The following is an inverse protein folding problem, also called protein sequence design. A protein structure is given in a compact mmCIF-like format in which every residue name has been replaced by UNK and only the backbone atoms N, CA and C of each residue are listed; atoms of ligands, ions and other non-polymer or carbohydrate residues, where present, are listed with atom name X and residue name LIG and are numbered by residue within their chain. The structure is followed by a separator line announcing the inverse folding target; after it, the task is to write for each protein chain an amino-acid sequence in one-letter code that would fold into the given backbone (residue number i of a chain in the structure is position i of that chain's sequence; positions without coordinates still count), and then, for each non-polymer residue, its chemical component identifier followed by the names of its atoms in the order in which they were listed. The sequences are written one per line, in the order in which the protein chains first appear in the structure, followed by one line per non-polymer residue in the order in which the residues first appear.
data_IF_022379983750
#
_entry.id   IF_022379983750
#
_cell.length_a   1.000
_cell.length_b   1.000
_cell.length_c   1.000
_cell.angle_alpha   90.00
_cell.angle_beta   90.00
_cell.angle_gamma   90.00
#
_symmetry.space_group_name_H-M   'P 1'
#
loop_
_entity.id
_entity.type
_entity.pdbx_description
1 polymer ?
#
# COMPACT_ATOMS: atom_id res chain seq x y z
N UNK A 1 -55.44 -58.06 18.65
CA UNK A 1 -54.24 -57.92 18.65
C UNK A 1 -54.14 -56.66 17.73
N UNK A 2 -53.03 -55.51 17.80
CA UNK A 2 -53.34 -54.50 17.66
C UNK A 2 -52.94 -54.30 16.59
N UNK A 3 -53.22 -53.02 15.94
CA UNK A 3 -52.22 -52.33 14.81
C UNK A 3 -53.20 -50.88 14.83
N UNK A 4 -51.91 -50.00 15.48
CA UNK A 4 -52.40 -48.86 15.66
C UNK A 4 -51.77 -47.87 14.59
N UNK A 5 -52.38 -46.63 13.94
CA UNK A 5 -51.72 -45.83 13.14
C UNK A 5 -50.20 -45.36 13.47
N UNK A 6 -49.49 -45.26 12.28
CA UNK A 6 -48.43 -44.15 11.92
C UNK A 6 -48.81 -43.45 11.18
N UNK A 7 -49.07 -42.09 11.04
CA UNK A 7 -48.66 -41.72 9.86
C UNK A 7 -47.69 -40.53 9.29
N UNK A 8 -46.66 -41.38 8.47
CA UNK A 8 -45.79 -40.04 8.57
C UNK A 8 -45.40 -39.34 8.27
N UNK A 9 -45.64 -38.13 9.01
CA UNK A 9 -45.17 -36.57 8.93
C UNK A 9 -44.04 -36.59 9.13
N UNK A 10 -43.19 -36.59 7.58
CA UNK A 10 -41.98 -35.94 7.29
C UNK A 10 -42.11 -33.93 7.04
N UNK A 11 -41.94 -34.10 8.44
CA UNK A 11 -40.99 -32.03 7.80
C UNK A 11 -39.82 -32.12 7.15
N UNK A 12 -40.59 -31.64 6.15
CA UNK A 12 -39.46 -30.85 5.30
C UNK A 12 -38.84 -29.45 5.77
N UNK A 13 -38.03 -29.52 6.88
CA UNK A 13 -37.41 -28.33 7.21
C UNK A 13 -36.20 -27.85 5.96
N UNK A 14 -36.39 -27.38 4.61
CA UNK A 14 -35.41 -26.40 3.73
C UNK A 14 -35.29 -25.19 5.09
N UNK A 15 -33.78 -25.76 5.51
CA UNK A 15 -32.77 -24.28 5.88
C UNK A 15 -32.52 -23.68 4.64
N UNK A 16 -33.27 -22.32 4.47
CA UNK A 16 -32.67 -21.41 3.38
C UNK A 16 -31.79 -21.00 4.38
N UNK A 17 -30.39 -21.20 3.89
CA UNK A 17 -29.21 -20.70 4.24
C UNK A 17 -29.41 -19.24 3.50
N UNK A 18 -29.85 -17.88 4.11
CA UNK A 18 -29.33 -16.60 3.37
C UNK A 18 -28.17 -16.32 3.23
N UNK A 19 -27.61 -17.11 2.20
CA UNK A 19 -26.21 -16.19 2.06
C UNK A 19 -26.18 -14.78 2.20
N UNK A 20 -25.65 -14.13 3.09
CA UNK A 20 -25.92 -12.51 3.26
C UNK A 20 -24.87 -12.02 2.29
N UNK A 21 -25.42 -11.66 1.16
CA UNK A 21 -24.49 -10.88 0.39
C UNK A 21 -23.70 -10.10 0.79
N UNK A 22 -22.52 -10.36 1.48
CA UNK A 22 -21.66 -9.01 2.31
C UNK A 22 -21.29 -8.22 1.31
N UNK A 23 -21.68 -7.17 1.19
CA UNK A 23 -21.25 -6.07 0.73
C UNK A 23 -20.06 -5.57 1.14
N UNK A 24 -19.20 -6.28 0.16
CA UNK A 24 -17.66 -5.75 0.81
C UNK A 24 -17.27 -4.55 -0.06
N UNK A 25 -17.87 -3.46 1.01
CA UNK A 25 -17.40 -2.08 0.41
C UNK A 25 -16.40 -1.76 -0.22
N UNK A 26 -16.16 -1.35 -1.59
CA UNK A 26 -14.81 -1.37 -2.77
C UNK A 26 -14.57 -0.06 -2.08
N UNK A 27 -13.03 -0.45 -1.91
CA UNK A 27 -12.37 0.82 -1.49
C UNK A 27 -11.24 1.29 -2.87
N UNK A 28 -10.85 2.95 -3.36
CA UNK A 28 -9.91 3.05 -3.86
C UNK A 28 -8.69 4.08 -3.07
N UNK A 29 -7.62 4.20 -3.76
CA UNK A 29 -6.35 5.16 -3.45
C UNK A 29 -6.44 6.27 -4.32
N UNK A 30 -6.52 7.65 -3.39
CA UNK A 30 -5.62 8.62 -4.12
C UNK A 30 -4.73 9.65 -3.50
N UNK A 31 -3.98 9.87 -4.67
CA UNK A 31 -2.38 10.39 -3.97
C UNK A 31 -3.19 11.95 -3.70
N UNK A 32 -3.24 12.22 -2.50
CA UNK A 32 -3.05 13.63 -2.13
C UNK A 32 -1.98 15.10 -2.27
N UNK A 33 -1.96 15.79 -2.70
CA UNK A 33 -1.04 16.92 -3.17
C UNK A 33 0.81 16.33 -3.29
N UNK A 34 0.85 15.17 -4.46
CA UNK A 34 1.76 14.86 -4.62
C UNK A 34 2.24 15.83 -6.22
N UNK A 35 3.45 16.28 -6.10
CA UNK A 35 3.95 17.12 -7.39
C UNK A 35 5.28 16.51 -7.84
N UNK A 36 5.00 15.59 -9.09
CA UNK A 36 6.57 14.83 -9.28
C UNK A 36 7.34 16.49 -9.38
N UNK A 37 8.51 15.82 -9.27
CA UNK A 37 9.98 16.77 -9.10
C UNK A 37 10.36 17.69 -10.59
N UNK A 38 9.91 18.68 -10.75
CA UNK A 38 10.94 19.28 -12.02
C UNK A 38 12.17 18.94 -12.80
N UNK A 39 13.22 18.71 -11.83
CA UNK A 39 14.82 18.34 -11.73
C UNK A 39 15.20 17.82 -10.14
N UNK A 40 14.74 16.29 -10.45
CA UNK A 40 15.17 15.48 -8.94
C UNK A 40 16.50 15.68 -9.27
N UNK A 41 17.42 15.64 -9.87
CA UNK A 41 18.97 15.56 -10.34
C UNK A 41 19.31 16.16 -8.85
N UNK A 42 19.41 17.49 -9.11
CA UNK A 42 20.63 18.01 -8.20
C UNK A 42 19.63 17.74 -7.00
N UNK A 43 18.56 17.33 -6.61
CA UNK A 43 17.96 17.18 -5.13
C UNK A 43 18.55 15.78 -4.49
N UNK A 44 18.68 14.82 -5.13
CA UNK A 44 18.85 13.72 -5.35
C UNK A 44 20.80 13.42 -4.83
N UNK A 45 21.34 14.53 -5.34
CA UNK A 45 22.54 14.69 -4.39
C UNK A 45 22.91 14.80 -3.19
N UNK A 46 21.55 15.64 -2.78
CA UNK A 46 21.68 16.41 -1.59
C UNK A 46 20.99 15.25 -0.50
N UNK A 47 19.78 14.30 -1.08
CA UNK A 47 18.86 14.24 -0.20
C UNK A 47 18.91 12.33 -0.10
N UNK A 48 19.94 12.18 -1.22
CA UNK A 48 19.97 10.52 -1.14
C UNK A 48 19.08 9.54 -2.15
N UNK A 49 17.97 9.91 -1.88
CA UNK A 49 16.34 9.35 -1.91
C UNK A 49 15.91 10.28 -2.45
N UNK A 50 14.39 9.89 -3.54
CA UNK A 50 13.30 10.77 -3.83
C UNK A 50 12.31 10.29 -4.50
N UNK A 51 10.95 10.13 -4.25
CA UNK A 51 9.83 10.21 -5.04
C UNK A 51 9.99 10.36 -6.18
N UNK A 52 9.90 9.70 -6.92
CA UNK A 52 10.15 10.59 -8.48
C UNK A 52 8.74 10.47 -9.13
N UNK A 53 8.14 9.17 -9.53
CA UNK A 53 6.51 9.41 -10.15
C UNK A 53 5.89 8.70 -8.95
N UNK A 54 4.09 8.82 -8.70
CA UNK A 54 3.31 8.26 -7.92
C UNK A 54 1.93 8.28 -8.76
N UNK A 55 1.54 7.05 -9.17
CA UNK A 55 0.30 6.83 -9.98
C UNK A 55 -0.61 6.14 -8.79
N UNK A 56 -1.70 6.30 -8.92
CA UNK A 56 -2.96 5.50 -8.18
C UNK A 56 -3.76 5.28 -8.69
N UNK A 57 -4.09 3.91 -9.11
CA UNK A 57 -5.02 3.03 -9.90
C UNK A 57 -5.92 1.63 -8.89
N UNK A 58 -7.41 2.33 -8.79
CA UNK A 58 -8.15 1.81 -7.72
C UNK A 58 -7.24 1.59 -6.49
N UNK A 59 -7.16 -0.01 -5.77
CA UNK A 59 -6.36 -0.27 -4.53
C UNK A 59 -5.36 -0.28 -4.85
N UNK A 60 -4.60 0.20 -5.80
CA UNK A 60 -3.21 0.07 -5.89
C UNK A 60 -2.56 1.50 -6.23
N UNK A 61 -1.57 1.92 -5.93
CA UNK A 61 -0.17 2.76 -5.96
C UNK A 61 1.19 2.31 -6.66
N UNK A 62 1.65 2.32 -7.30
CA UNK A 62 2.64 2.78 -8.39
C UNK A 62 3.53 3.83 -7.55
N UNK A 63 4.86 3.64 -7.57
CA UNK A 63 5.76 4.57 -7.59
C UNK A 63 7.29 4.30 -8.31
N UNK A 64 7.89 5.26 -8.71
CA UNK A 64 9.33 4.98 -8.60
C UNK A 64 10.02 5.83 -7.69
N UNK A 65 11.15 5.67 -7.21
CA UNK A 65 12.13 6.01 -6.19
C UNK A 65 13.06 6.57 -7.18
N UNK A 66 14.00 7.18 -6.95
CA UNK A 66 15.16 7.96 -7.55
C UNK A 66 16.09 7.91 -6.62
N UNK A 67 17.65 7.13 -6.64
CA UNK A 67 18.54 6.94 -5.57
C UNK A 67 19.86 7.34 -5.84
N UNK A 68 20.88 8.24 -5.33
CA UNK A 68 22.29 8.53 -5.71
C UNK A 68 22.89 6.83 -5.29
N UNK A 69 23.72 7.01 -6.15
CA UNK A 69 24.50 5.95 -6.28
C UNK A 69 25.53 6.35 -5.47
N UNK A 70 25.73 5.58 -4.02
CA UNK A 70 26.63 5.88 -3.16
C UNK A 70 27.52 4.54 -2.95
N UNK A 71 26.54 3.75 -3.20
CA UNK A 71 27.17 2.22 -2.70
C UNK A 71 26.95 0.78 -3.39
N UNK A 72 27.47 -0.26 -3.76
CA UNK A 72 27.03 -1.34 -4.35
C UNK A 72 25.81 -2.22 -3.86
N UNK A 73 25.78 -1.92 -2.41
CA UNK A 73 25.09 -2.89 -1.35
C UNK A 73 24.17 -1.43 -0.83
N UNK A 74 22.57 -1.67 -1.34
CA UNK A 74 21.65 -1.06 -1.03
C UNK A 74 20.20 -1.71 -1.24
N UNK A 75 19.31 -1.05 -0.23
CA UNK A 75 18.28 -1.35 -0.29
C UNK A 75 17.15 -0.09 -0.50
N UNK A 76 16.07 -0.10 -0.90
CA UNK A 76 15.07 0.73 -1.04
C UNK A 76 13.46 -0.13 -0.51
N UNK A 77 12.92 1.03 0.60
CA UNK A 77 11.70 0.34 0.89
C UNK A 77 11.06 1.52 0.96
N UNK A 78 9.27 1.24 1.33
CA UNK A 78 8.29 2.64 1.48
C UNK A 78 7.71 1.94 2.70
N UNK A 79 7.99 3.09 4.00
CA UNK A 79 7.37 2.84 5.06
C UNK A 79 5.80 3.12 4.95
N UNK A 80 4.81 2.18 5.32
CA UNK A 80 3.79 2.39 5.44
C UNK A 80 2.80 2.65 6.79
N UNK A 81 1.77 3.36 7.37
CA UNK A 81 1.45 3.61 8.14
C UNK A 81 -0.22 4.14 8.32
N UNK A 82 -1.02 3.52 8.86
CA UNK A 82 -2.93 4.02 8.98
C UNK A 82 -2.86 4.87 10.50
N UNK A 83 -1.74 4.83 11.26
CA UNK A 83 -2.47 5.20 12.91
C UNK A 83 -1.01 6.12 13.16
N UNK A 84 -0.67 7.09 12.67
CA UNK A 84 0.13 7.81 13.10
C UNK A 84 1.38 7.27 13.68
N UNK A 85 2.28 6.01 12.78
CA UNK A 85 3.39 5.41 12.93
C UNK A 85 3.30 4.98 13.98
N UNK A 86 2.24 4.49 15.09
CA UNK A 86 2.50 3.51 15.90
C UNK A 86 3.10 2.41 15.61
N UNK A 87 2.28 1.91 14.56
CA UNK A 87 2.36 0.51 13.67
C UNK A 87 2.77 1.18 12.40
N UNK A 88 3.35 0.43 11.12
CA UNK A 88 3.98 0.44 10.68
C UNK A 88 4.36 -1.11 9.49
N UNK A 89 4.15 -0.84 8.43
CA UNK A 89 5.18 -2.17 7.48
C UNK A 89 5.65 -1.54 6.46
N UNK A 90 6.95 -2.43 5.95
CA UNK A 90 7.63 -2.09 5.22
C UNK A 90 7.73 -3.17 3.80
N UNK A 91 7.26 -2.07 2.79
CA UNK A 91 7.11 -2.71 1.40
C UNK A 91 8.41 -2.78 0.76
N UNK A 92 9.25 -3.28 0.28
CA UNK A 92 10.47 -3.42 -0.51
C UNK A 92 10.19 -2.87 -1.95
N UNK A 93 11.18 -2.21 -2.60
CA UNK A 93 11.40 -2.11 -3.74
C UNK A 93 11.83 -2.67 -4.52
N UNK A 94 11.64 -2.63 -5.98
CA UNK A 94 12.83 -3.70 -7.00
C UNK A 94 13.94 -2.36 -7.57
N UNK A 95 14.75 -3.06 -8.22
CA UNK A 95 15.54 -2.03 -8.59
C UNK A 95 15.03 -2.25 -9.81
N UNK A 96 14.59 -1.03 -10.93
CA UNK A 96 14.15 -0.89 -12.53
C UNK A 96 15.17 -0.71 -13.68
N UNK A 97 16.29 0.18 -13.10
CA UNK A 97 16.81 1.33 -14.32
C UNK A 97 18.44 1.77 -13.16
N UNK A 98 19.28 1.32 -14.15
CA UNK A 98 20.64 2.49 -13.79
C UNK A 98 20.91 3.85 -14.69
N UNK A 99 21.00 5.06 -14.43
CA UNK A 99 21.28 5.95 -15.14
C UNK A 99 22.86 6.31 -15.01
N UNK A 100 24.11 6.12 -16.09
CA UNK A 100 24.90 6.35 -15.57
C UNK A 100 25.28 7.74 -15.59
N UNK A 101 24.56 8.73 -16.72
CA UNK A 101 24.99 9.86 -17.03
C UNK A 101 24.86 10.89 -15.89
N UNK A 102 23.75 10.38 -14.32
CA UNK A 102 23.40 11.01 -13.63
C UNK A 102 24.12 10.24 -12.42
N UNK A 103 24.58 9.06 -12.52
CA UNK A 103 24.98 8.21 -11.27
C UNK A 103 24.20 7.82 -10.34
N UNK A 104 22.55 7.59 -10.77
CA UNK A 104 21.55 7.15 -10.31
C UNK A 104 21.20 5.77 -10.67
N UNK A 105 20.35 5.46 -9.61
CA UNK A 105 19.21 3.89 -9.99
C UNK A 105 18.01 4.53 -9.71
N UNK A 106 17.60 3.39 -10.24
CA UNK A 106 15.76 4.13 -10.14
C UNK A 106 15.00 2.41 -9.57
N UNK A 107 13.98 2.34 -8.61
CA UNK A 107 13.36 1.95 -8.14
C UNK A 107 11.72 1.93 -7.86
N UNK A 108 11.11 0.60 -8.38
CA UNK A 108 9.51 0.61 -8.33
C UNK A 108 9.06 0.18 -7.26
N UNK A 109 8.06 0.44 -6.86
CA UNK A 109 7.27 0.08 -5.45
C UNK A 109 5.77 -0.52 -5.85
N UNK A 110 5.27 -1.14 -5.29
CA UNK A 110 3.54 -1.01 -5.17
C UNK A 110 2.90 -1.01 -3.56
N UNK A 111 1.83 -0.37 -3.60
CA UNK A 111 1.51 0.07 -2.34
C UNK A 111 0.18 -1.12 -2.35
N UNK A 112 -0.47 -2.09 -2.38
CA UNK A 112 -1.99 -2.06 -2.59
C UNK A 112 -2.62 -2.27 -1.00
N UNK A 113 -3.63 -1.44 -1.37
CA UNK A 113 -4.86 -1.27 0.13
C UNK A 113 -5.43 -2.92 0.47
N UNK A 114 -5.34 -3.04 1.95
CA UNK A 114 -5.92 -4.13 2.40
C UNK A 114 -7.00 -4.60 2.00
N UNK A 115 -7.75 -5.59 2.03
CA UNK A 115 -9.15 -5.90 1.99
C UNK A 115 -9.72 -5.68 3.56
N UNK A 116 -10.44 -4.74 4.03
CA UNK A 116 -10.94 -4.83 5.05
C UNK A 116 -12.81 -5.05 5.14
N UNK A 117 -12.76 -5.86 6.44
CA UNK A 117 -14.09 -6.92 6.67
C UNK A 117 -14.44 -5.74 7.24
N UNK A 118 -16.14 -6.33 7.47
CA UNK A 118 -17.48 -5.21 7.73
C UNK A 118 -16.67 -4.88 9.40
N UNK A 119 -15.91 -6.15 9.82
CA UNK A 119 -15.59 -5.55 11.66
C UNK A 119 -14.62 -4.84 11.80
N UNK A 120 -13.59 -4.61 10.41
CA UNK A 120 -12.29 -3.52 10.78
C UNK A 120 -12.53 -2.29 10.20
N UNK A 121 -11.86 -1.49 11.31
CA UNK A 121 -12.68 0.10 10.69
C UNK A 121 -11.65 0.64 9.72
N UNK A 122 -11.71 0.79 8.24
CA UNK A 122 -10.87 1.31 7.04
C UNK A 122 -10.75 3.11 7.39
N UNK A 123 -9.09 3.11 7.29
CA UNK A 123 -8.32 4.10 7.75
C UNK A 123 -9.04 5.03 6.79
N UNK A 124 -9.27 6.33 7.29
CA UNK A 124 -9.40 7.66 6.31
C UNK A 124 -7.93 7.97 5.25
N UNK A 125 -7.03 7.61 5.87
CA UNK A 125 -5.66 7.69 5.24
C UNK A 125 -4.42 6.87 5.72
N UNK A 126 -3.55 6.90 4.48
CA UNK A 126 -2.37 5.98 4.89
C UNK A 126 -1.30 6.79 4.40
N UNK A 127 -0.72 7.36 5.37
CA UNK A 127 0.51 7.90 5.42
C UNK A 127 1.94 7.15 4.61
N UNK A 128 3.12 7.71 4.23
CA UNK A 128 4.27 6.80 4.04
C UNK A 128 5.28 7.34 3.28
N UNK A 129 6.62 6.74 3.51
CA UNK A 129 7.81 7.75 3.34
C UNK A 129 8.94 6.70 2.89
N UNK A 130 9.76 6.83 2.62
CA UNK A 130 10.68 6.27 1.59
C UNK A 130 11.89 6.40 2.61
N UNK A 131 12.42 4.30 2.34
CA UNK A 131 13.98 4.98 3.14
C UNK A 131 14.97 4.20 1.94
N UNK A 132 16.19 4.69 1.82
CA UNK A 132 17.06 3.76 1.12
C UNK A 132 18.32 3.79 2.54
N UNK A 133 18.32 2.28 2.49
CA UNK A 133 19.41 1.64 3.37
C UNK A 133 20.72 1.12 2.80
N UNK A 134 21.75 2.09 3.16
CA UNK A 134 23.34 2.03 2.42
C UNK A 134 24.48 2.34 3.38
N UNK A 135 25.35 1.15 3.43
CA UNK A 135 26.75 0.92 4.08
C UNK A 135 26.39 1.17 5.72
N UNK A 136 25.29 0.60 6.04
CA UNK A 136 24.66 0.59 7.86
C UNK A 136 24.16 2.38 7.57
N UNK A 137 23.49 2.75 6.95
CA UNK A 137 23.11 4.46 6.90
C UNK A 137 21.57 4.01 6.20
N UNK A 138 20.90 4.91 6.99
CA UNK A 138 19.49 5.23 6.48
C UNK A 138 19.04 6.47 5.85
N UNK A 139 18.37 7.24 4.53
CA UNK A 139 18.27 7.89 4.30
C UNK A 139 16.78 7.79 3.85
N UNK A 140 15.92 8.99 4.28
CA UNK A 140 14.73 8.97 4.37
C UNK A 140 14.21 10.23 3.27
N UNK A 141 13.04 10.18 2.69
CA UNK A 141 12.60 11.07 2.16
C UNK A 141 11.26 10.87 2.53
N UNK A 142 10.50 11.71 3.68
CA UNK A 142 9.59 11.38 4.34
C UNK A 142 8.64 13.23 3.93
N UNK A 143 9.15 13.84 2.62
CA UNK A 143 8.34 14.96 2.24
C UNK A 143 8.74 15.89 2.78
N UNK A 144 9.82 16.44 3.33
CA UNK A 144 10.48 17.46 4.23
C UNK A 144 9.43 17.35 5.73
N UNK A 145 9.60 16.36 6.07
CA UNK A 145 8.38 16.07 7.29
C UNK A 145 6.85 16.01 7.17
N UNK A 146 6.54 16.30 6.28
CA UNK A 146 5.31 16.44 5.92
C UNK A 146 4.31 14.61 5.71
N UNK A 147 5.31 14.26 5.30
CA UNK A 147 4.97 12.55 4.36
C UNK A 147 4.32 12.60 3.36
N UNK A 148 4.49 12.05 2.99
CA UNK A 148 3.39 11.20 1.82
C UNK A 148 2.23 10.72 1.83
N UNK A 149 0.89 10.99 1.39
CA UNK A 149 -0.70 10.74 2.03
C UNK A 149 -1.36 10.71 0.72
N UNK A 150 -1.87 8.90 1.16
CA UNK A 150 -3.23 8.39 0.62
C UNK A 150 -4.31 8.87 0.70
N UNK A 151 -5.61 9.25 -0.03
CA UNK A 151 -6.95 9.08 1.00
C UNK A 151 -7.27 7.77 0.71
N UNK A 152 -7.55 7.13 1.58
CA UNK A 152 -8.84 6.36 1.32
C UNK A 152 -10.37 6.33 1.21
N UNK A 153 -10.64 5.89 -0.39
CA UNK A 153 -12.22 6.89 -0.62
C UNK A 153 -12.89 5.38 -1.21
N UNK A 154 -14.06 5.54 -0.33
CA UNK A 154 -15.29 4.15 -0.66
C UNK A 154 -15.68 4.68 -2.29
N UNK A 155 -15.86 3.79 -3.19
CA UNK A 155 -16.63 3.34 -4.39
C UNK A 155 -18.18 3.52 -4.47
#
# INVERSE_FOLDING_TARGET
PRALSNSFHRSSLSASFTVSKRSTNQYYLVSKCFTSPKNIIPLIYQRQVMLECLYTQDSLVYGTVRVHICTNEKRVFVRISENDWKTFEDIYGCHSMYYSNDNTDTFTFEIRLKKYDDNIKVPKQIYFAICLQSNNQEFWDNNLGRNYVLDVLER
#
